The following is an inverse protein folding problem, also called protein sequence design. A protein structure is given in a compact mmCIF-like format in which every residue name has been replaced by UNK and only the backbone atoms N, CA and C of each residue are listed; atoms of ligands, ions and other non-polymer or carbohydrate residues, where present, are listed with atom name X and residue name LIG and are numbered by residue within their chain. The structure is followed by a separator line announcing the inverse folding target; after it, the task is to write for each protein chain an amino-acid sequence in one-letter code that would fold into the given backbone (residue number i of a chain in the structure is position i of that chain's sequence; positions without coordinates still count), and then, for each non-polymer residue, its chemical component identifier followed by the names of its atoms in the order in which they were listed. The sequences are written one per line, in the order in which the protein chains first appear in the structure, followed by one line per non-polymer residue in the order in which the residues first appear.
data_IF_793691812472
#
_entry.id   IF_793691812472
#
_cell.length_a   1.000
_cell.length_b   1.000
_cell.length_c   1.000
_cell.angle_alpha   90.00
_cell.angle_beta   90.00
_cell.angle_gamma   90.00
#
_symmetry.space_group_name_H-M   'P 1'
#
loop_
_entity.id
_entity.type
_entity.pdbx_description
1 polymer ?
#
# COMPACT_ATOMS: atom_id res chain seq x y z
N UNK A 1 2.17 -45.95 -19.38
CA UNK A 1 1.00 -46.77 -17.99
C UNK A 1 1.21 -45.40 -17.12
N UNK A 2 -0.29 -44.80 -16.93
CA UNK A 2 -0.02 -43.68 -15.99
C UNK A 2 0.07 -43.65 -14.41
N UNK A 3 0.97 -43.23 -13.74
CA UNK A 3 0.76 -42.61 -12.40
C UNK A 3 1.17 -41.31 -11.82
N UNK A 4 -0.17 -40.47 -12.38
CA UNK A 4 0.12 -39.40 -10.98
C UNK A 4 -0.18 -39.83 -9.82
N UNK A 5 1.04 -39.02 -8.89
CA UNK A 5 0.61 -39.24 -7.77
C UNK A 5 0.95 -37.52 -6.89
N UNK A 6 -0.30 -36.58 -6.73
CA UNK A 6 -0.95 -36.43 -5.89
C UNK A 6 0.10 -35.55 -4.71
N UNK A 7 -0.13 -33.80 -5.32
CA UNK A 7 0.37 -32.55 -4.22
C UNK A 7 -0.31 -32.44 -3.46
N UNK A 8 -1.26 -33.02 -2.98
CA UNK A 8 -1.95 -32.46 -1.72
C UNK A 8 -2.01 -32.69 -0.32
N UNK A 9 -1.05 -33.15 -0.08
CA UNK A 9 -1.06 -33.99 1.79
C UNK A 9 0.35 -33.55 2.51
N UNK A 10 0.56 -31.87 2.05
CA UNK A 10 1.08 -31.34 3.44
C UNK A 10 0.67 -29.84 3.60
N UNK A 11 -0.39 -29.95 3.56
CA UNK A 11 -1.28 -28.89 4.45
C UNK A 11 -2.27 -28.93 5.72
N UNK A 12 -1.55 -29.99 6.73
CA UNK A 12 -2.81 -29.76 7.85
C UNK A 12 -1.56 -30.31 9.08
N UNK A 13 -0.77 -29.41 9.39
CA UNK A 13 0.04 -29.89 10.45
C UNK A 13 0.92 -28.31 11.34
N UNK A 14 -0.43 -27.49 11.49
CA UNK A 14 -0.46 -26.86 12.70
C UNK A 14 -1.57 -26.65 13.61
N UNK A 15 -1.79 -28.20 14.09
CA UNK A 15 -3.15 -28.41 14.69
C UNK A 15 -2.70 -27.59 16.14
N UNK A 16 -3.72 -26.76 16.28
CA UNK A 16 -4.43 -26.94 18.15
C UNK A 16 -3.04 -26.67 19.36
N UNK A 17 -3.12 -25.01 19.79
CA UNK A 17 -3.05 -24.74 21.02
C UNK A 17 -4.47 -24.77 21.76
N UNK A 18 -5.28 -25.21 22.51
CA UNK A 18 -6.03 -24.56 23.52
C UNK A 18 -5.49 -23.80 24.60
N UNK A 19 -5.90 -22.42 24.65
CA UNK A 19 -6.55 -22.64 26.38
C UNK A 19 -7.43 -21.25 26.22
N UNK A 20 -8.52 -22.14 27.43
CA UNK A 20 -9.63 -21.24 28.01
C UNK A 20 -9.41 -20.17 28.87
N UNK A 21 -9.73 -19.44 29.05
CA UNK A 21 -10.22 -18.42 30.47
C UNK A 21 -11.25 -17.81 30.06
N UNK A 22 -12.26 -18.11 31.03
CA UNK A 22 -13.46 -17.43 31.13
C UNK A 22 -13.56 -16.40 31.89
N UNK A 23 -14.96 -15.47 32.17
CA UNK A 23 -15.00 -14.61 33.01
C UNK A 23 -15.14 -13.05 32.76
N UNK A 24 -15.55 -12.10 32.83
CA UNK A 24 -17.69 -12.32 33.72
C UNK A 24 -18.02 -11.26 32.46
N UNK A 25 -19.19 -11.17 32.06
CA UNK A 25 -20.27 -9.62 31.72
C UNK A 25 -21.08 -9.54 32.73
N UNK A 26 -20.93 -8.44 33.47
CA UNK A 26 -21.86 -7.61 34.75
C UNK A 26 -22.64 -6.77 33.39
N UNK A 27 -24.11 -7.09 33.48
CA UNK A 27 -24.91 -6.46 33.11
C UNK A 27 -25.57 -5.60 33.71
N UNK A 28 -24.97 -3.60 33.71
CA UNK A 28 -25.90 -2.70 34.51
C UNK A 28 -26.43 -2.01 33.66
N UNK A 29 -27.90 -2.10 33.44
CA UNK A 29 -28.36 -1.02 32.73
C UNK A 29 -28.78 0.30 32.99
N UNK A 30 -28.72 1.67 32.84
CA UNK A 30 -29.53 2.80 32.94
C UNK A 30 -29.81 3.46 31.45
N UNK A 31 -31.27 3.87 31.54
CA UNK A 31 -31.44 4.91 30.23
C UNK A 31 -30.75 6.09 30.96
N UNK A 32 -30.63 7.09 29.98
CA UNK A 32 -31.47 8.27 30.10
C UNK A 32 -30.80 9.84 29.11
N UNK A 33 -32.05 9.79 28.39
CA UNK A 33 -32.30 11.00 27.74
C UNK A 33 -31.26 12.31 27.02
N UNK A 34 -32.10 12.76 25.57
CA UNK A 34 -31.81 13.70 24.97
C UNK A 34 -32.38 14.96 25.66
N UNK A 35 -32.07 16.54 25.54
CA UNK A 35 -32.22 17.02 24.68
C UNK A 35 -31.64 17.80 24.52
N UNK A 36 -31.80 18.73 23.37
CA UNK A 36 -31.51 19.83 22.44
C UNK A 36 -31.59 20.91 22.87
N UNK A 37 -30.52 22.09 22.98
CA UNK A 37 -31.00 23.38 22.88
C UNK A 37 -30.06 24.74 22.58
N UNK A 38 -29.43 25.15 22.11
CA UNK A 38 -29.28 26.60 21.41
C UNK A 38 -27.28 27.15 21.80
N UNK A 39 -26.85 27.38 20.95
CA UNK A 39 -26.41 28.58 20.90
C UNK A 39 -25.48 29.15 22.42
N UNK A 40 -24.46 29.59 21.59
CA UNK A 40 -23.76 30.26 22.34
C UNK A 40 -22.01 31.51 21.86
N UNK A 41 -22.58 32.48 20.94
CA UNK A 41 -20.76 33.30 20.46
C UNK A 41 -20.57 33.63 21.51
N UNK A 42 -18.98 33.72 21.28
CA UNK A 42 -18.25 34.97 21.73
C UNK A 42 -16.37 34.45 21.42
N UNK A 43 -15.75 34.98 20.84
CA UNK A 43 -14.80 35.69 20.41
C UNK A 43 -13.53 35.66 21.57
N UNK A 44 -12.37 35.26 21.05
CA UNK A 44 -10.89 36.26 22.09
C UNK A 44 -9.88 35.17 21.36
N UNK A 45 -9.06 36.24 20.24
CA UNK A 45 -7.68 36.03 19.74
C UNK A 45 -6.55 36.05 21.11
N UNK A 46 -6.17 35.27 21.10
CA UNK A 46 -4.80 35.57 21.83
C UNK A 46 -2.93 35.38 20.58
N UNK A 47 -2.72 36.28 20.37
CA UNK A 47 -1.47 36.49 19.55
C UNK A 47 -0.24 35.42 20.39
N UNK A 48 0.48 34.89 19.63
CA UNK A 48 1.39 34.27 20.05
C UNK A 48 2.71 34.52 18.67
N UNK A 49 3.17 35.17 18.35
CA UNK A 49 4.51 35.23 18.06
C UNK A 49 5.31 34.12 17.72
N UNK A 50 5.76 33.55 16.69
CA UNK A 50 6.31 32.09 16.77
C UNK A 50 7.29 32.50 16.10
N UNK A 51 8.57 32.87 16.63
CA UNK A 51 9.94 32.99 15.12
C UNK A 51 10.20 32.12 14.41
N UNK A 52 10.50 32.38 13.29
CA UNK A 52 10.87 31.51 12.26
C UNK A 52 11.74 30.30 12.31
N UNK A 53 11.64 29.56 12.91
CA UNK A 53 12.51 28.04 12.65
C UNK A 53 12.96 27.91 11.68
N UNK A 54 14.18 27.96 11.21
CA UNK A 54 14.51 27.55 10.19
C UNK A 54 14.53 25.78 9.80
N UNK A 55 13.40 25.67 9.08
CA UNK A 55 13.07 24.11 9.06
C UNK A 55 13.85 23.48 8.08
N UNK A 56 14.64 22.11 8.41
CA UNK A 56 15.49 21.69 7.90
C UNK A 56 15.04 21.38 5.97
N UNK A 57 15.47 22.21 5.63
CA UNK A 57 16.29 22.04 3.82
C UNK A 57 15.98 20.33 3.65
N UNK A 58 14.88 19.33 3.88
CA UNK A 58 14.77 18.07 3.18
C UNK A 58 15.16 18.34 1.70
N UNK A 59 16.11 17.61 1.73
CA UNK A 59 16.00 18.03 -0.10
C UNK A 59 14.94 16.62 -0.73
N UNK A 60 13.72 17.37 -0.99
CA UNK A 60 12.56 16.58 -1.92
C UNK A 60 13.41 15.56 -2.51
N UNK A 61 12.97 14.08 -2.11
CA UNK A 61 13.70 13.48 -3.90
C UNK A 61 12.71 13.84 -4.27
N UNK A 62 12.87 13.94 -5.58
CA UNK A 62 12.28 14.62 -6.57
C UNK A 62 12.24 13.66 -7.46
N UNK A 63 11.11 13.38 -8.53
CA UNK A 63 11.59 12.12 -9.38
C UNK A 63 12.33 12.49 -10.32
N UNK A 64 13.48 11.76 -10.19
CA UNK A 64 14.75 12.20 -11.03
C UNK A 64 14.35 12.09 -12.84
N UNK A 65 13.94 11.23 -12.97
CA UNK A 65 13.30 10.91 -14.12
C UNK A 65 12.02 9.90 -14.56
N UNK A 66 11.54 9.84 -15.33
CA UNK A 66 10.16 8.70 -15.53
C UNK A 66 10.46 7.89 -15.09
N UNK A 67 10.08 6.68 -14.35
CA UNK A 67 9.83 5.25 -14.18
C UNK A 67 9.23 4.41 -14.91
N UNK A 68 9.40 3.42 -15.15
CA UNK A 68 8.43 2.12 -15.64
C UNK A 68 8.84 0.81 -15.23
N UNK A 69 7.71 -0.33 -15.05
CA UNK A 69 8.02 -1.31 -14.53
C UNK A 69 6.98 -2.51 -15.23
N UNK A 70 7.02 -3.38 -15.00
CA UNK A 70 6.29 -4.66 -15.82
C UNK A 70 5.95 -5.76 -14.34
N UNK A 71 4.62 -5.59 -13.91
CA UNK A 71 4.16 -6.85 -12.79
C UNK A 71 4.83 -8.06 -13.21
N UNK A 72 5.09 -8.59 -12.02
CA UNK A 72 5.62 -9.83 -11.98
C UNK A 72 4.21 -10.77 -11.14
N UNK A 73 3.83 -11.85 -10.79
CA UNK A 73 3.37 -12.43 -10.09
C UNK A 73 3.48 -12.82 -9.12
N UNK A 74 2.61 -13.14 -7.70
CA UNK A 74 3.57 -13.29 -6.81
C UNK A 74 2.15 -14.79 -5.82
N UNK A 75 1.80 -15.71 -6.67
CA UNK A 75 0.64 -16.49 -6.23
C UNK A 75 -0.48 -16.54 -6.57
N UNK A 76 -0.89 -14.98 -7.14
CA UNK A 76 -2.12 -14.45 -7.62
C UNK A 76 -1.47 -13.74 -9.23
N UNK A 77 -2.05 -14.25 -10.50
CA UNK A 77 -1.87 -13.91 -11.68
C UNK A 77 -2.22 -12.58 -11.78
N UNK A 78 -1.44 -11.88 -11.61
CA UNK A 78 -1.69 -9.63 -11.84
C UNK A 78 -0.03 -9.49 -13.03
N UNK A 79 -1.56 -8.64 -14.12
CA UNK A 79 -0.32 -8.66 -15.58
C UNK A 79 -0.54 -6.61 -15.49
N UNK A 80 0.16 -6.29 -16.05
CA UNK A 80 0.11 -4.59 -16.42
C UNK A 80 1.78 -4.00 -16.37
N UNK A 81 1.34 -2.75 -16.86
CA UNK A 81 2.46 -2.07 -16.64
C UNK A 81 2.50 -0.67 -16.06
N UNK A 82 3.29 -0.47 -15.12
CA UNK A 82 3.62 0.72 -13.79
C UNK A 82 4.09 1.43 -14.86
N UNK A 83 4.02 3.08 -14.71
CA UNK A 83 4.66 4.34 -15.46
C UNK A 83 4.69 5.17 -14.09
N UNK A 84 5.45 5.88 -13.93
CA UNK A 84 5.88 6.88 -13.03
C UNK A 84 6.22 8.68 -13.64
N UNK A 85 5.96 9.31 -13.76
CA UNK A 85 5.92 10.54 -14.05
C UNK A 85 5.97 11.88 -13.29
N UNK A 86 6.90 13.03 -13.54
CA UNK A 86 6.53 14.23 -12.71
C UNK A 86 6.67 15.16 -13.96
N UNK A 87 5.35 15.79 -13.45
CA UNK A 87 5.00 17.13 -14.42
C UNK A 87 4.78 18.47 -13.55
N UNK A 88 4.86 19.75 -14.00
CA UNK A 88 4.65 20.74 -12.98
C UNK A 88 3.29 20.73 -12.45
N UNK A 89 2.47 19.60 -12.54
CA UNK A 89 1.29 19.55 -11.79
C UNK A 89 1.32 18.35 -10.23
N UNK A 90 2.78 17.77 -10.09
CA UNK A 90 3.12 17.02 -9.90
C UNK A 90 3.66 15.33 -9.68
N UNK A 91 3.95 14.69 -9.38
CA UNK A 91 4.32 13.30 -9.80
C UNK A 91 3.13 12.48 -9.50
N UNK A 92 3.11 11.41 -11.30
CA UNK A 92 1.70 10.63 -10.80
C UNK A 92 2.17 9.32 -11.01
N UNK A 93 1.53 8.52 -10.69
CA UNK A 93 2.09 6.89 -10.92
C UNK A 93 0.43 6.32 -11.54
N UNK A 94 0.96 6.19 -13.14
CA UNK A 94 -0.34 4.85 -13.52
C UNK A 94 -0.04 3.77 -13.83
N UNK A 95 -0.94 3.00 -13.12
CA UNK A 95 -1.37 1.60 -13.27
C UNK A 95 -1.79 1.78 -14.96
N UNK A 96 -1.09 0.88 -15.65
CA UNK A 96 -1.88 0.66 -17.14
C UNK A 96 -2.17 -0.55 -17.76
N UNK A 97 -3.11 -0.90 -18.08
CA UNK A 97 -3.85 -2.62 -18.83
C UNK A 97 -3.44 -3.17 -17.38
N UNK A 98 -3.82 -3.13 -16.00
CA UNK A 98 -3.60 -3.82 -15.18
C UNK A 98 -4.37 -5.13 -14.81
N UNK A 99 -4.39 -6.29 -14.58
CA UNK A 99 -5.58 -7.41 -14.22
C UNK A 99 -5.10 -8.23 -13.19
N UNK A 100 -5.88 -8.40 -12.64
CA UNK A 100 -5.55 -9.32 -11.75
C UNK A 100 -7.05 -9.74 -10.91
N UNK A 101 -7.36 -10.71 -10.34
CA UNK A 101 -8.05 -11.15 -9.37
C UNK A 101 -9.13 -9.96 -8.11
N UNK A 102 -10.02 -9.66 -8.86
CA UNK A 102 -10.82 -8.89 -7.94
C UNK A 102 -10.85 -9.04 -6.46
N UNK A 103 -10.18 -7.92 -5.56
CA UNK A 103 -10.57 -8.27 -4.31
C UNK A 103 -10.46 -6.62 -3.99
N UNK A 104 -11.53 -6.11 -2.87
CA UNK A 104 -11.87 -4.93 -1.76
C UNK A 104 -11.00 -4.72 -1.47
N UNK A 105 -9.32 -5.16 -0.93
CA UNK A 105 -8.61 -4.75 -0.10
C UNK A 105 -7.38 -4.48 -0.35
N UNK A 106 -7.28 -4.39 -2.18
CA UNK A 106 -6.44 -4.38 -2.51
C UNK A 106 -5.67 -3.04 -2.85
N UNK A 107 -4.44 -2.34 -2.32
CA UNK A 107 -4.02 -0.75 -2.22
C UNK A 107 -2.25 -1.18 -3.09
N UNK A 108 -2.19 0.18 -3.63
CA UNK A 108 -0.68 0.30 -4.35
C UNK A 108 0.28 0.34 -3.35
N UNK A 109 1.03 0.10 -3.23
CA UNK A 109 2.55 0.48 -2.36
C UNK A 109 3.47 0.64 -2.89
N UNK A 110 4.63 1.34 -2.95
CA UNK A 110 6.10 2.07 -3.26
C UNK A 110 7.01 1.11 -2.41
N UNK A 111 7.98 0.73 -3.09
CA UNK A 111 9.06 0.07 -1.80
C UNK A 111 10.29 0.73 -2.66
N UNK A 112 11.26 0.96 -1.16
CA UNK A 112 12.34 1.20 -1.27
C UNK A 112 13.17 0.06 -2.19
N UNK A 113 13.07 -1.00 -2.09
CA UNK A 113 13.68 -2.28 -2.19
C UNK A 113 13.12 -2.89 -4.22
N UNK A 114 14.08 -3.34 -4.70
CA UNK A 114 13.43 -4.17 -5.60
C UNK A 114 13.20 -5.49 -4.94
N UNK A 115 12.48 -6.36 -6.37
CA UNK A 115 12.35 -7.75 -6.37
C UNK A 115 13.38 -8.30 -6.04
N UNK A 116 13.70 -9.49 -5.17
CA UNK A 116 14.85 -10.42 -5.44
C UNK A 116 14.31 -11.88 -5.00
N UNK A 117 15.00 -12.62 -5.12
CA UNK A 117 14.76 -14.14 -4.34
C UNK A 117 15.48 -14.33 -3.10
N UNK A 118 15.10 -14.78 -2.50
CA UNK A 118 15.50 -15.32 -1.22
C UNK A 118 16.44 -16.35 -1.25
N UNK A 119 16.67 -17.16 -0.35
CA UNK A 119 17.57 -18.22 -0.05
C UNK A 119 16.73 -19.32 -0.38
N UNK A 120 15.37 -19.47 -0.33
CA UNK A 120 14.22 -20.48 -0.50
C UNK A 120 14.12 -20.44 -2.18
N UNK A 121 14.12 -19.27 -2.45
CA UNK A 121 13.92 -19.05 -3.95
C UNK A 121 12.47 -18.43 -4.22
N UNK A 122 12.23 -17.97 -2.97
CA UNK A 122 10.51 -17.12 -3.07
C UNK A 122 11.04 -15.87 -3.18
N UNK A 123 10.02 -14.76 -4.08
CA UNK A 123 10.03 -13.79 -4.81
C UNK A 123 9.84 -12.33 -3.46
N UNK A 124 10.95 -12.00 -2.63
CA UNK A 124 10.57 -10.77 -1.84
C UNK A 124 11.38 -9.38 -2.06
N UNK A 125 10.50 -8.93 -1.26
CA UNK A 125 11.54 -7.04 -1.47
C UNK A 125 12.18 -7.05 -0.67
N UNK A 126 13.43 -6.55 -1.22
CA UNK A 126 14.69 -6.83 -0.56
C UNK A 126 14.59 -6.34 0.65
N UNK A 127 14.34 -4.74 0.47
CA UNK A 127 14.19 -3.92 1.39
C UNK A 127 12.22 -3.78 2.36
N UNK A 128 12.85 -3.28 3.35
CA UNK A 128 11.38 -3.39 4.52
C UNK A 128 10.48 -2.24 4.20
N UNK A 129 11.31 -0.99 3.98
CA UNK A 129 10.71 0.72 3.78
C UNK A 129 9.55 0.57 2.69
N UNK A 130 7.97 0.56 2.37
CA UNK A 130 7.25 0.84 2.13
C UNK A 130 6.42 2.67 1.99
N UNK A 131 5.82 3.00 0.95
CA UNK A 131 5.29 3.88 1.39
C UNK A 131 3.75 3.55 0.71
N UNK A 132 2.79 3.65 2.10
CA UNK A 132 1.01 3.55 1.43
C UNK A 132 0.47 4.82 0.74
N UNK A 133 0.05 4.63 -0.61
CA UNK A 133 0.08 5.41 -1.63
C UNK A 133 -1.85 6.17 -1.32
N UNK A 134 -1.92 5.08 -0.51
CA UNK A 134 -3.39 5.29 0.01
C UNK A 134 -4.24 5.18 -1.53
N UNK A 135 -3.57 4.60 -2.31
CA UNK A 135 -4.78 4.55 -3.47
C UNK A 135 -5.22 2.73 -3.24
N UNK A 136 -6.60 3.06 -2.72
CA UNK A 136 -7.50 1.58 -3.50
C UNK A 136 -7.36 1.39 -4.94
N UNK A 137 -6.90 0.06 -5.53
CA UNK A 137 -7.25 -0.40 -6.54
C UNK A 137 -8.64 -0.74 -7.00
N UNK A 138 -9.20 0.03 -8.00
CA UNK A 138 -10.47 -0.08 -8.70
C UNK A 138 -10.51 -1.36 -9.14
N UNK A 139 -11.62 -2.34 -8.78
CA UNK A 139 -11.97 -3.64 -9.56
C UNK A 139 -12.00 -3.35 -11.31
N UNK A 140 -11.27 -4.90 -11.82
CA UNK A 140 -11.18 -5.05 -13.01
C UNK A 140 -10.21 -4.51 -14.01
N UNK A 141 -9.83 -4.82 -14.75
CA UNK A 141 -8.95 -4.53 -16.23
C UNK A 141 -8.88 -3.67 -16.36
N UNK A 142 -7.67 -2.56 -16.46
CA UNK A 142 -7.60 -1.27 -17.06
C UNK A 142 -6.83 -0.81 -16.45
N UNK A 143 -6.57 0.61 -16.48
CA UNK A 143 -5.57 1.88 -16.21
C UNK A 143 -6.27 2.72 -15.31
N UNK A 144 -5.42 3.10 -14.44
CA UNK A 144 -5.70 4.01 -12.69
C UNK A 144 -4.10 4.84 -12.77
N UNK A 145 -5.15 5.98 -12.35
CA UNK A 145 -3.73 7.33 -11.83
C UNK A 145 -3.59 7.18 -10.62
N UNK A 146 -2.45 7.54 -9.95
CA UNK A 146 -2.76 7.65 -8.32
C UNK A 146 -1.53 8.83 -8.13
N UNK A 147 -1.94 10.34 -7.75
CA UNK A 147 -1.35 11.23 -7.01
C UNK A 147 -0.20 10.51 -6.38
N UNK A 148 1.31 10.96 -6.31
CA UNK A 148 2.10 11.14 -5.24
C UNK A 148 2.86 11.86 -4.49
N UNK A 149 2.87 11.53 -3.47
CA UNK A 149 3.59 13.06 -2.58
C UNK A 149 4.82 13.79 -3.51
N UNK A 150 5.11 14.72 -3.18
CA UNK A 150 6.23 15.60 -4.03
C UNK A 150 7.45 15.35 -3.46
N UNK A 151 7.37 14.29 -2.36
CA UNK A 151 8.70 14.15 -1.66
C UNK A 151 8.71 12.48 -1.11
N UNK A 152 8.90 11.50 -2.02
CA UNK A 152 9.15 10.08 -1.31
C UNK A 152 10.54 10.11 -0.15
N UNK A 153 10.34 9.56 0.84
CA UNK A 153 10.96 9.29 2.10
C UNK A 153 12.01 8.45 1.79
N UNK A 154 12.25 7.80 0.44
CA UNK A 154 13.27 7.59 -0.17
C UNK A 154 13.03 7.14 -1.54
N UNK A 155 14.18 6.12 -2.32
CA UNK A 155 14.43 6.34 -3.49
C UNK A 155 13.54 5.14 -3.45
N UNK A 156 12.25 5.20 -4.59
CA UNK A 156 11.72 4.05 -5.03
C UNK A 156 12.12 2.89 -6.22
N UNK A 157 11.97 1.77 -5.81
CA UNK A 157 12.69 0.65 -6.85
C UNK A 157 11.80 0.05 -6.98
N UNK A 158 10.24 -0.10 -6.80
CA UNK A 158 9.24 -1.22 -7.26
C UNK A 158 8.17 -0.38 -6.59
N UNK A 159 6.91 -1.38 -7.34
CA UNK A 159 5.69 -0.81 -6.43
C UNK A 159 4.85 -2.44 -6.87
N UNK A 160 4.02 -2.65 -5.81
CA UNK A 160 3.41 -3.84 -5.08
C UNK A 160 1.46 -3.29 -5.10
N UNK A 161 1.18 -4.45 -5.57
CA UNK A 161 -0.28 -4.38 -5.44
C UNK A 161 -0.11 -5.35 -4.34
N UNK A 162 -0.83 -5.49 -3.09
CA UNK A 162 -0.67 -6.00 -2.41
C UNK A 162 -2.54 -6.22 -1.39
N UNK A 163 -2.97 -6.91 -0.99
CA UNK A 163 -4.33 -6.98 -0.20
C UNK A 163 -3.66 -6.61 1.41
N UNK A 164 -4.23 -5.81 1.57
CA UNK A 164 -4.20 -4.80 3.19
C UNK A 164 -4.40 -5.86 4.19
N UNK A 165 -4.85 -6.74 4.19
CA UNK A 165 -5.50 -7.23 5.10
C UNK A 165 -4.55 -8.53 5.78
N UNK A 166 -4.05 -9.32 4.34
CA UNK A 166 -3.17 -10.20 4.85
C UNK A 166 -1.50 -10.14 4.58
N UNK A 167 -0.98 -8.66 3.88
CA UNK A 167 0.01 -8.26 3.50
C UNK A 167 0.50 -9.22 2.63
N UNK A 168 -0.31 -10.10 1.62
CA UNK A 168 0.22 -11.03 0.44
C UNK A 168 0.13 -9.95 -1.09
N UNK A 169 1.17 -9.92 -1.02
CA UNK A 169 1.75 -9.60 -2.65
C UNK A 169 0.74 -10.09 -3.75
N UNK A 170 -0.04 -9.21 -4.99
CA UNK A 170 -0.50 -10.23 -6.19
C UNK A 170 0.41 -10.00 -6.91
N UNK A 171 1.05 -8.60 -7.03
CA UNK A 171 2.61 -8.75 -7.83
C UNK A 171 3.10 -7.49 -7.76
N UNK A 172 4.81 -7.49 -7.98
CA UNK A 172 5.26 -6.57 -7.68
C UNK A 172 6.10 -6.16 -9.27
N UNK A 173 6.26 -4.93 -9.62
CA UNK A 173 7.10 -4.29 -10.36
C UNK A 173 8.06 -4.00 -10.23
N UNK A 174 9.70 -4.29 -10.74
CA UNK A 174 10.48 -3.83 -10.27
C UNK A 174 10.65 -2.20 -11.62
N UNK A 175 11.09 -1.01 -11.16
CA UNK A 175 10.81 0.12 -11.76
C UNK A 175 12.90 0.23 -12.25
N UNK A 176 12.43 1.10 -13.46
CA UNK A 176 13.67 0.95 -14.27
C UNK A 176 13.57 2.62 -14.76
N UNK A 177 14.68 2.92 -15.29
CA UNK A 177 14.53 4.71 -16.27
C UNK A 177 13.45 4.04 -17.07
N UNK A 178 12.47 4.79 -17.53
CA UNK A 178 11.57 5.03 -18.78
C UNK A 178 12.03 6.08 -19.79
N UNK A 179 11.34 5.86 -21.35
CA UNK A 179 11.51 7.57 -22.11
C UNK A 179 11.48 8.64 -21.42
N UNK A 180 12.00 9.76 -21.65
CA UNK A 180 11.27 10.89 -21.34
C UNK A 180 10.34 11.21 -22.48
N UNK A 181 9.22 11.64 -21.60
CA UNK A 181 7.80 11.68 -22.16
C UNK A 181 8.00 13.29 -22.89
N UNK A 182 8.51 13.46 -24.49
CA UNK A 182 8.78 14.87 -24.55
C UNK A 182 7.64 15.45 -25.45
#
# INVERSE_FOLDING_TARGET
MFARANRQDIAHLIGRILMAAAVTVIAAGCTYVSPETASGTSTKAVSGASTPQAAPTSVAASWDAPLTGRFISQGTRTVGVVHIAETEAGATLTLENVSTTPNPDLKVILNEGALSKDASGDMVVEDPKFLDIGGKLKPGPGSQNFELPPSPPFRIRSVTIIDSRTNIAYGTADLTPGPAIR
#
